data_IF_913765774066
#
_entry.id   IF_913765774066
#
_cell.length_a   1.000
_cell.length_b   1.000
_cell.length_c   1.000
_cell.angle_alpha   90.00
_cell.angle_beta   90.00
_cell.angle_gamma   90.00
#
_symmetry.space_group_name_H-M   'P 1'
#
loop_
_entity.id
_entity.type
_entity.pdbx_description
1 polymer ?
#
# COMPACT_ATOMS: atom_id res chain seq x y z
N UNK A 1 -4.10 22.92 22.92
CA UNK A 1 -2.99 22.96 22.65
C UNK A 1 -3.38 21.89 21.55
N UNK A 2 -3.70 21.77 21.65
CA UNK A 2 -2.66 21.24 20.77
C UNK A 2 -2.84 21.00 20.03
N UNK A 3 -3.27 20.35 19.89
CA UNK A 3 -2.74 20.55 18.97
C UNK A 3 -2.73 20.16 18.20
N UNK A 4 -2.57 19.76 18.31
CA UNK A 4 -3.06 19.14 16.91
C UNK A 4 -2.20 19.03 16.06
N UNK A 5 -2.49 19.05 16.49
CA UNK A 5 -2.10 18.81 15.59
C UNK A 5 -1.42 18.16 14.78
N UNK A 6 -1.43 18.21 14.88
CA UNK A 6 -1.15 17.82 13.93
C UNK A 6 -1.64 17.69 12.80
N UNK A 7 -1.67 17.04 13.40
CA UNK A 7 -2.04 16.63 12.26
C UNK A 7 -1.65 16.69 11.45
N UNK A 8 -1.53 16.78 11.14
CA UNK A 8 -1.74 16.93 10.17
C UNK A 8 -0.81 17.24 9.79
N UNK A 9 -1.01 17.61 10.51
CA UNK A 9 -0.04 17.82 9.31
C UNK A 9 0.41 16.55 9.03
N UNK A 10 0.98 16.43 9.76
CA UNK A 10 1.13 15.14 9.39
C UNK A 10 0.63 14.83 8.77
N UNK A 11 -0.69 15.00 8.76
CA UNK A 11 -0.72 14.09 7.59
C UNK A 11 -0.35 14.31 6.34
N UNK A 12 0.00 14.87 6.11
CA UNK A 12 0.14 14.31 4.67
C UNK A 12 1.29 14.14 4.65
N UNK A 13 1.58 14.09 5.03
CA UNK A 13 2.87 13.49 4.42
C UNK A 13 3.26 12.08 5.28
N UNK A 14 1.86 11.35 6.05
CA UNK A 14 1.93 10.30 6.24
C UNK A 14 1.88 9.55 5.81
N UNK A 15 1.78 9.35 4.33
CA UNK A 15 1.44 8.03 3.84
C UNK A 15 2.45 7.42 3.72
N UNK A 16 2.89 6.50 3.86
CA UNK A 16 3.73 4.89 4.07
C UNK A 16 3.25 4.23 2.37
N UNK A 17 4.46 3.60 2.59
CA UNK A 17 4.51 2.41 1.37
C UNK A 17 3.45 1.23 1.85
N UNK A 18 2.80 0.25 1.06
CA UNK A 18 2.80 -1.05 1.27
C UNK A 18 3.23 -1.90 2.06
N UNK A 19 4.56 -1.75 1.25
CA UNK A 19 5.76 -2.68 2.22
C UNK A 19 5.79 -2.36 3.64
N UNK A 20 5.41 -1.13 4.22
CA UNK A 20 5.34 -1.06 5.60
C UNK A 20 4.32 -1.34 6.04
N UNK A 21 3.23 -1.57 5.41
CA UNK A 21 1.94 -1.81 6.05
C UNK A 21 2.16 -3.52 6.75
N UNK A 22 1.44 -3.82 7.85
CA UNK A 22 1.77 -4.90 8.49
C UNK A 22 0.54 -5.78 8.66
N UNK A 23 0.66 -6.98 8.49
CA UNK A 23 -0.20 -8.16 8.35
C UNK A 23 -1.81 -7.50 9.26
N UNK A 24 -2.65 -8.14 9.01
CA UNK A 24 -4.17 -7.41 9.15
C UNK A 24 -4.38 -6.52 9.06
N UNK A 25 -3.60 -5.40 8.27
CA UNK A 25 -4.17 -3.66 8.06
C UNK A 25 -4.91 -3.97 7.52
N UNK A 26 -5.99 -2.96 6.69
CA UNK A 26 -6.32 -2.36 5.52
C UNK A 26 -6.21 -1.40 5.55
N UNK A 27 -5.60 -0.84 4.32
CA UNK A 27 -5.18 0.57 3.61
C UNK A 27 -5.93 1.21 2.87
N UNK A 28 -5.71 2.04 2.42
CA UNK A 28 -6.15 2.46 1.02
C UNK A 28 -5.38 3.04 0.34
N UNK A 29 -5.27 2.68 -1.17
CA UNK A 29 -3.48 3.03 -1.98
C UNK A 29 -3.85 4.67 -2.56
N UNK A 30 -3.10 5.57 -2.13
CA UNK A 30 -3.79 7.36 -2.29
C UNK A 30 -2.43 7.55 -3.43
N UNK A 31 -1.89 6.71 -3.90
CA UNK A 31 -0.94 6.89 -5.20
C UNK A 31 0.47 5.59 -5.67
N UNK A 32 0.04 5.59 -6.66
CA UNK A 32 0.89 4.59 -7.32
C UNK A 32 2.72 5.70 -7.97
N UNK A 33 3.73 4.79 -7.28
CA UNK A 33 5.19 5.89 -7.53
C UNK A 33 5.87 5.29 -8.73
N UNK A 34 5.37 4.17 -9.39
CA UNK A 34 6.20 3.06 -10.22
C UNK A 34 6.30 3.93 -11.71
N UNK A 35 6.95 3.53 -12.37
CA UNK A 35 6.92 4.08 -13.64
C UNK A 35 6.51 3.32 -14.98
N UNK A 36 6.44 3.60 -15.84
CA UNK A 36 6.05 2.91 -17.23
C UNK A 36 5.35 1.39 -17.02
N UNK A 37 6.00 0.13 -17.45
CA UNK A 37 5.55 -1.20 -17.11
C UNK A 37 5.25 -1.18 -15.28
N UNK A 38 6.21 -1.00 -14.51
CA UNK A 38 5.79 -1.95 -12.93
C UNK A 38 4.51 -1.03 -12.77
N UNK A 39 3.85 0.64 -12.81
CA UNK A 39 2.88 0.91 -12.43
C UNK A 39 2.19 0.48 -13.66
N UNK A 40 1.99 0.21 -14.61
CA UNK A 40 0.74 -0.52 -15.39
C UNK A 40 0.61 -2.24 -14.55
N UNK A 41 1.68 -2.67 -14.75
CA UNK A 41 1.69 -3.49 -13.73
C UNK A 41 0.41 -4.04 -12.53
N UNK A 42 1.12 -2.83 -12.16
CA UNK A 42 -0.02 -3.01 -10.52
C UNK A 42 -1.45 -2.43 -10.77
N UNK A 43 -1.59 -1.54 -11.85
CA UNK A 43 -2.83 -0.86 -11.91
C UNK A 43 -3.52 -2.06 -12.72
N UNK A 44 -2.83 -3.41 -13.25
CA UNK A 44 -3.74 -3.96 -13.99
C UNK A 44 -3.96 -5.36 -13.02
N UNK A 45 -3.28 -5.25 -12.22
CA UNK A 45 -3.20 -6.14 -10.85
C UNK A 45 -4.87 -5.73 -10.13
N UNK A 46 -5.29 -5.13 -10.61
CA UNK A 46 -6.40 -4.16 -9.90
C UNK A 46 -6.29 -2.99 -8.55
N UNK A 47 -5.09 -3.01 -8.45
CA UNK A 47 -4.78 -1.90 -7.62
C UNK A 47 -4.56 -0.39 -7.69
N UNK A 48 -5.17 0.35 -7.62
CA UNK A 48 -5.45 1.73 -8.24
C UNK A 48 -6.16 2.88 -7.15
N UNK A 49 -5.85 4.16 -7.26
CA UNK A 49 -6.08 4.67 -6.48
C UNK A 49 -7.40 4.68 -6.07
N UNK A 50 -7.50 4.95 -4.66
CA UNK A 50 -9.16 4.67 -3.86
C UNK A 50 -9.18 3.58 -3.37
N UNK A 51 -8.47 2.14 -4.24
CA UNK A 51 -9.01 0.79 -3.21
C UNK A 51 -8.23 0.70 -2.55
N UNK A 52 -9.08 -0.09 -1.48
CA UNK A 52 -8.26 -0.39 -0.08
C UNK A 52 -7.81 -1.74 -0.28
N UNK A 53 -6.71 -2.52 0.21
CA UNK A 53 -6.01 -3.38 0.12
C UNK A 53 -5.83 -4.08 1.95
N UNK A 54 -6.59 -5.41 2.04
CA UNK A 54 -6.21 -5.70 3.11
C UNK A 54 -4.92 -6.81 3.03
N UNK A 55 -3.91 -6.45 4.15
CA UNK A 55 -2.07 -7.08 3.97
C UNK A 55 -2.80 -8.64 5.20
N UNK A 56 -2.84 -9.84 4.34
CA UNK A 56 -3.43 -10.52 4.21
C UNK A 56 -1.77 -11.68 5.17
N UNK A 57 -0.71 -11.60 4.22
CA UNK A 57 0.64 -12.26 4.86
C UNK A 57 1.83 -11.89 4.29
N UNK A 58 2.86 -11.82 4.98
CA UNK A 58 3.99 -11.26 4.90
C UNK A 58 4.98 -11.96 4.82
N UNK A 59 6.19 -12.88 3.87
CA UNK A 59 6.92 -13.98 3.86
C UNK A 59 8.11 -13.45 5.29
N UNK A 60 8.59 -14.00 5.64
CA UNK A 60 9.99 -14.07 6.55
C UNK A 60 10.51 -13.15 6.26
N UNK A 61 10.77 -13.23 4.92
CA UNK A 61 11.85 -11.86 4.25
C UNK A 61 11.29 -10.56 3.60
N UNK A 62 9.89 -10.42 4.11
CA UNK A 62 9.45 -9.38 3.73
C UNK A 62 8.84 -9.23 1.81
N UNK A 63 9.41 -10.56 1.58
CA UNK A 63 8.85 -10.70 -0.02
C UNK A 63 8.42 -12.25 -0.42
N UNK A 64 7.09 -12.42 -0.48
CA UNK A 64 6.37 -11.78 -1.22
C UNK A 64 5.26 -11.46 -0.20
N UNK A 65 4.67 -10.28 -0.18
CA UNK A 65 3.40 -9.89 0.40
C UNK A 65 2.20 -10.15 0.14
N UNK A 66 1.49 -10.60 0.47
CA UNK A 66 -0.24 -11.25 0.18
C UNK A 66 -0.97 -10.30 0.73
N UNK A 67 -1.78 -9.81 -0.31
CA UNK A 67 -2.70 -8.92 -0.10
C UNK A 67 -4.38 -9.23 -0.46
N UNK A 68 -5.14 -8.82 -0.19
CA UNK A 68 -6.72 -9.32 -0.51
C UNK A 68 -6.91 -7.68 -1.35
N UNK A 69 -7.57 -8.11 -2.20
CA UNK A 69 -8.19 -6.24 -3.06
C UNK A 69 -9.50 -6.73 -3.97
N UNK A 70 -10.11 -6.06 -3.50
CA UNK A 70 -11.89 -6.31 -4.39
C UNK A 70 -12.22 -7.76 -3.77
N UNK A 71 -12.05 -8.54 -2.52
CA UNK A 71 -11.78 -9.82 -2.50
C UNK A 71 -11.17 -10.78 -2.98
N UNK A 72 -10.05 -10.92 -4.23
CA UNK A 72 -9.16 -11.00 -4.44
C UNK A 72 -7.70 -11.28 -4.24
N UNK A 73 -7.24 -12.38 -4.03
CA UNK A 73 -5.78 -12.37 -3.23
C UNK A 73 -4.77 -12.02 -4.58
N UNK A 74 -4.02 -11.73 -3.88
CA UNK A 74 -2.98 -10.88 -4.92
C UNK A 74 -1.61 -11.04 -4.10
N UNK A 75 -0.60 -11.28 -5.04
CA UNK A 75 1.03 -11.60 -4.75
C UNK A 75 2.09 -10.85 -4.79
N UNK A 76 2.43 -9.73 -3.95
CA UNK A 76 3.42 -8.53 -4.16
C UNK A 76 4.63 -9.11 -3.94
N UNK A 77 5.54 -8.29 -4.82
CA UNK A 77 7.06 -8.31 -4.52
C UNK A 77 6.83 -7.21 -3.41
N UNK A 78 8.35 -7.22 -3.26
CA UNK A 78 8.67 -6.32 -2.24
C UNK A 78 8.67 -4.79 -2.62
N UNK A 79 9.15 -4.92 -3.98
CA UNK A 79 9.49 -3.57 -4.90
C UNK A 79 8.27 -3.47 -5.21
N UNK A 80 7.05 -3.66 -5.87
CA UNK A 80 6.20 -3.48 -6.15
C UNK A 80 5.05 -2.84 -5.07
N UNK A 81 5.74 -3.21 -3.93
CA UNK A 81 4.45 -2.67 -2.73
C UNK A 81 5.36 -1.31 -2.38
N UNK A 82 7.04 -1.46 -2.41
CA UNK A 82 7.10 0.14 -2.24
C UNK A 82 6.68 1.28 -3.15
N UNK A 83 6.06 0.71 -3.97
CA UNK A 83 5.76 1.74 -4.89
C UNK A 83 4.28 2.10 -5.29
N UNK A 84 3.47 1.53 -3.99
CA UNK A 84 2.14 1.92 -3.62
C UNK A 84 2.23 2.43 -2.21
N UNK A 85 1.80 3.71 -2.40
CA UNK A 85 1.50 4.61 -1.10
C UNK A 85 0.09 4.64 -0.65
N UNK A 86 -0.03 3.65 0.39
CA UNK A 86 -1.34 3.81 0.99
C UNK A 86 -1.24 5.12 2.63
N UNK A 87 -2.58 4.89 2.64
CA UNK A 87 -2.76 5.54 4.07
C UNK A 87 -3.68 4.52 5.02
#
# INVERSE_FOLDING_TARGET
MLPALPRKAAERTVTMTLREAKIGDTVRVVKLNGEGAVRRRIMDMGITKGVEVYVRKVAPLGDPIEVNVRGYELSLRKEDAEMIQVE
#
